data_IF_466697885374
#
_entry.id   IF_466697885374
#
_cell.length_a   1.000
_cell.length_b   1.000
_cell.length_c   1.000
_cell.angle_alpha   90.00
_cell.angle_beta   90.00
_cell.angle_gamma   90.00
#
_symmetry.space_group_name_H-M   'P 1'
#
loop_
_entity.id
_entity.type
_entity.pdbx_description
1 polymer ?
#
# COMPACT_ATOMS: atom_id res chain seq x y z
N UNK A 1 3.09 16.58 1.02
CA UNK A 1 4.07 15.46 1.69
C UNK A 1 4.86 14.81 0.40
N UNK A 2 3.48 14.58 -0.60
CA UNK A 2 3.77 13.66 -1.13
C UNK A 2 4.59 14.03 -2.55
N UNK A 3 4.74 15.22 -3.05
CA UNK A 3 5.05 16.04 -4.40
C UNK A 3 6.83 15.68 -3.73
N UNK A 4 7.51 15.86 -2.49
CA UNK A 4 8.64 15.81 -1.76
C UNK A 4 9.09 14.15 -2.30
N UNK A 5 8.09 13.42 -1.43
CA UNK A 5 8.57 11.90 -1.49
C UNK A 5 8.83 11.22 -3.27
N UNK A 6 7.79 11.90 -3.94
CA UNK A 6 7.99 11.74 -5.64
C UNK A 6 9.55 12.57 -5.80
N UNK A 7 9.51 13.61 -5.52
CA UNK A 7 10.77 13.91 -5.79
C UNK A 7 12.50 13.56 -5.29
N UNK A 8 11.90 12.79 -4.03
CA UNK A 8 13.36 12.30 -3.42
C UNK A 8 13.45 10.41 -4.00
N UNK A 9 12.23 10.03 -4.39
CA UNK A 9 11.97 9.11 -5.19
C UNK A 9 12.50 8.55 -6.67
N UNK A 10 12.66 10.23 -7.46
CA UNK A 10 13.67 10.08 -8.56
C UNK A 10 14.78 10.53 -8.45
N UNK A 11 14.64 11.17 -7.34
CA UNK A 11 16.11 11.61 -7.40
C UNK A 11 17.16 10.66 -6.49
N UNK A 12 16.97 9.41 -6.18
CA UNK A 12 17.60 8.01 -5.74
C UNK A 12 17.90 7.62 -6.77
N UNK A 13 16.80 7.07 -7.92
CA UNK A 13 16.47 6.25 -9.07
C UNK A 13 15.85 5.08 -8.19
N UNK A 14 15.70 5.26 -6.89
CA UNK A 14 15.27 3.42 -6.78
C UNK A 14 13.58 2.69 -7.03
N UNK A 15 13.11 4.32 -7.93
CA UNK A 15 11.89 3.88 -9.09
C UNK A 15 12.25 2.43 -9.79
N UNK A 16 13.42 2.66 -10.08
CA UNK A 16 13.76 1.12 -11.27
C UNK A 16 14.01 0.25 -10.67
N UNK A 17 14.19 0.23 -9.19
CA UNK A 17 15.04 -1.33 -8.42
C UNK A 17 13.52 -1.50 -7.60
N UNK A 18 12.49 -1.03 -7.09
CA UNK A 18 11.78 -1.11 -5.88
C UNK A 18 10.48 -1.18 -6.54
N UNK A 19 9.95 -2.60 -7.48
CA UNK A 19 8.40 -2.79 -7.68
C UNK A 19 7.51 -2.05 -7.24
N UNK A 20 7.04 -1.97 -5.71
CA UNK A 20 6.25 -1.40 -4.24
C UNK A 20 6.25 -0.19 -4.60
N UNK A 21 7.32 0.66 -4.91
CA UNK A 21 7.15 1.88 -5.10
C UNK A 21 6.55 2.85 -6.26
N UNK A 22 6.12 1.47 -7.68
CA UNK A 22 5.71 2.17 -8.60
C UNK A 22 4.24 2.05 -8.50
N UNK A 23 3.64 1.43 -7.74
CA UNK A 23 2.07 1.82 -6.89
C UNK A 23 1.82 2.50 -5.90
N UNK A 24 2.27 2.88 -5.13
CA UNK A 24 2.58 4.27 -4.62
C UNK A 24 2.68 5.09 -5.21
N UNK A 25 4.00 5.45 -5.79
CA UNK A 25 3.93 6.57 -6.82
C UNK A 25 2.84 6.90 -7.82
N UNK A 26 2.18 5.77 -8.18
CA UNK A 26 0.74 5.56 -8.62
C UNK A 26 -0.51 6.20 -7.91
N UNK A 27 -0.26 5.63 -6.80
CA UNK A 27 -1.53 6.08 -5.65
C UNK A 27 -1.10 7.51 -6.05
N UNK A 28 0.02 8.25 -4.96
CA UNK A 28 -0.26 9.47 -5.01
C UNK A 28 -0.02 10.70 -6.01
N UNK A 29 0.27 9.89 -7.42
CA UNK A 29 0.01 10.77 -8.15
C UNK A 29 -1.56 11.07 -8.62
N UNK A 30 -2.40 9.97 -8.27
CA UNK A 30 -3.49 10.49 -8.15
C UNK A 30 -4.59 11.10 -7.06
N UNK A 31 -3.76 11.47 -6.33
CA UNK A 31 -3.90 12.23 -4.97
C UNK A 31 -3.62 13.57 -5.31
N UNK A 32 -2.45 13.58 -6.12
CA UNK A 32 -1.99 14.83 -6.60
C UNK A 32 -3.09 15.37 -7.62
N UNK A 33 -3.46 14.57 -8.10
CA UNK A 33 -4.49 14.73 -9.62
C UNK A 33 -5.56 15.81 -8.75
N UNK A 34 -6.25 14.67 -7.92
CA UNK A 34 -7.41 14.88 -7.05
C UNK A 34 -7.05 16.27 -6.27
N UNK A 35 -6.36 16.66 -5.41
CA UNK A 35 -5.77 18.30 -4.65
C UNK A 35 -6.01 19.04 -5.71
N UNK A 36 -5.48 19.19 -7.01
CA UNK A 36 -5.26 20.10 -8.34
C UNK A 36 -6.55 20.28 -8.71
N UNK A 37 -7.54 19.49 -8.78
CA UNK A 37 -8.89 19.52 -9.07
C UNK A 37 -9.90 19.92 -8.28
N UNK A 38 -9.24 19.51 -6.55
CA UNK A 38 -10.08 20.10 -5.55
C UNK A 38 -9.99 21.52 -5.64
N UNK A 39 -8.62 22.09 -5.91
CA UNK A 39 -8.24 23.53 -5.90
C UNK A 39 -8.99 24.82 -6.77
N UNK A 40 -8.78 24.06 -8.52
CA UNK A 40 -9.27 24.46 -9.41
C UNK A 40 -11.15 24.43 -9.30
N UNK A 41 -11.72 23.46 -8.94
CA UNK A 41 -13.27 23.60 -8.48
C UNK A 41 -14.19 24.46 -7.30
N UNK A 42 -13.33 23.98 -6.54
CA UNK A 42 -13.80 24.07 -4.89
C UNK A 42 -13.31 25.81 -4.47
N UNK A 43 -12.11 26.08 -5.12
CA UNK A 43 -11.66 27.74 -4.72
C UNK A 43 -12.54 28.88 -5.64
N UNK A 44 -12.49 28.55 -6.34
CA UNK A 44 -13.60 29.49 -7.40
C UNK A 44 -15.25 29.86 -7.02
N UNK A 45 -15.87 28.27 -6.21
CA UNK A 45 -17.09 28.21 -5.94
C UNK A 45 -17.16 28.99 -4.33
N UNK A 46 -15.81 28.74 -3.80
CA UNK A 46 -15.74 29.53 -2.39
C UNK A 46 -16.00 30.82 -2.54
N UNK A 47 -15.20 31.34 -3.20
CA UNK A 47 -14.88 33.04 -3.10
C UNK A 47 -16.09 33.75 -3.05
N UNK A 48 -17.54 33.03 -4.32
CA UNK A 48 -18.62 33.83 -4.45
C UNK A 48 -19.44 33.24 -3.61
N UNK A 49 -19.62 32.30 -3.31
CA UNK A 49 -20.31 31.29 -2.39
C UNK A 49 -21.69 31.26 -3.38
N UNK A 50 -21.34 30.63 -4.93
CA UNK A 50 -21.92 29.98 -5.74
C UNK A 50 -21.43 28.93 -6.35
N UNK A 51 -22.13 27.70 -7.21
CA UNK A 51 -21.45 27.07 -8.07
C UNK A 51 -20.83 28.12 -9.61
N UNK A 52 -19.80 27.79 -9.50
CA UNK A 52 -19.26 28.91 -10.80
C UNK A 52 -19.03 27.45 -11.94
N UNK A 53 -19.19 26.22 -11.73
CA UNK A 53 -18.86 25.02 -12.38
C UNK A 53 -19.82 24.85 -13.69
N UNK A 54 -18.93 24.60 -14.43
CA UNK A 54 -20.42 24.12 -15.98
C UNK A 54 -20.36 22.92 -15.57
N UNK A 55 -21.27 22.33 -16.78
CA UNK A 55 -21.16 20.60 -16.24
C UNK A 55 -20.36 19.77 -16.78
N UNK A 56 -19.19 20.23 -17.23
CA UNK A 56 -18.02 19.73 -17.97
C UNK A 56 -17.21 19.48 -16.73
N UNK A 57 -16.91 20.75 -16.03
CA UNK A 57 -16.37 20.64 -14.95
C UNK A 57 -16.37 19.88 -13.53
N UNK A 58 -17.91 19.54 -13.41
CA UNK A 58 -18.49 18.62 -12.46
C UNK A 58 -18.33 17.47 -13.00
N UNK A 59 -18.46 16.82 -14.33
CA UNK A 59 -18.05 15.51 -14.66
C UNK A 59 -17.23 15.22 -14.44
N UNK A 60 -15.71 16.78 -15.11
CA UNK A 60 -14.04 15.80 -14.94
C UNK A 60 -13.81 16.08 -12.98
N UNK A 61 -14.26 16.47 -12.30
CA UNK A 61 -14.25 16.80 -10.84
C UNK A 61 -14.99 15.24 -10.16
N UNK A 62 -15.69 15.13 -10.45
CA UNK A 62 -16.54 13.87 -9.87
C UNK A 62 -16.19 12.71 -10.22
N UNK A 63 -15.76 12.50 -12.03
CA UNK A 63 -14.59 11.44 -12.45
C UNK A 63 -12.84 11.43 -11.55
N UNK A 64 -12.14 11.81 -11.15
CA UNK A 64 -11.05 12.55 -10.15
C UNK A 64 -11.38 12.29 -9.50
N UNK A 65 -12.31 12.17 -8.76
CA UNK A 65 -12.47 12.01 -7.56
C UNK A 65 -12.87 10.51 -6.91
N UNK A 66 -13.90 10.28 -7.35
CA UNK A 66 -14.26 8.30 -8.18
C UNK A 66 -13.11 7.94 -8.43
N UNK A 67 -12.60 8.01 -8.90
CA UNK A 67 -11.36 7.26 -9.79
C UNK A 67 -10.08 7.34 -8.24
N UNK A 68 -9.85 8.29 -7.89
CA UNK A 68 -8.92 8.07 -6.99
C UNK A 68 -9.62 7.69 -5.33
N UNK A 69 -11.11 7.49 -5.25
CA UNK A 69 -11.30 6.98 -3.95
C UNK A 69 -11.50 5.74 -4.55
N UNK A 70 -11.63 4.78 -5.56
CA UNK A 70 -12.34 3.33 -6.20
C UNK A 70 -10.42 2.90 -6.12
N UNK A 71 -9.59 3.80 -6.71
CA UNK A 71 -7.99 3.12 -6.87
C UNK A 71 -7.33 3.15 -5.73
N UNK A 72 -7.71 3.89 -4.53
CA UNK A 72 -7.02 4.02 -3.18
C UNK A 72 -7.37 2.83 -2.56
N UNK A 73 -8.77 2.78 -3.14
CA UNK A 73 -9.79 1.21 -2.07
C UNK A 73 -9.13 0.01 -2.37
N UNK A 74 -8.77 -0.25 -3.77
CA UNK A 74 -8.03 -0.97 -4.18
C UNK A 74 -6.89 -1.59 -4.22
N UNK A 75 -6.16 -0.57 -4.06
CA UNK A 75 -4.71 -0.04 -3.98
C UNK A 75 -4.14 -0.98 -2.50
N UNK A 76 -4.98 -0.43 -1.64
CA UNK A 76 -4.43 -1.06 -0.22
C UNK A 76 -4.25 -2.44 0.12
N UNK A 77 -5.57 -3.15 -0.52
CA UNK A 77 -5.40 -4.82 -0.27
C UNK A 77 -4.67 -5.38 -1.21
N UNK A 78 -4.07 -4.60 -2.42
CA UNK A 78 -3.33 -5.05 -3.59
C UNK A 78 -1.90 -5.20 -3.06
N UNK A 79 -1.48 -3.83 -2.14
CA UNK A 79 -0.33 -3.62 -1.59
C UNK A 79 -0.18 -4.75 -0.67
N UNK A 80 -0.72 -4.75 0.45
CA UNK A 80 -0.75 -5.61 1.51
C UNK A 80 -0.56 -6.86 0.55
N UNK A 81 -1.04 -7.45 -0.18
CA UNK A 81 -0.96 -8.74 -0.49
C UNK A 81 0.22 -9.40 -1.21
N UNK A 82 0.75 -7.94 -1.80
CA UNK A 82 1.94 -7.75 -2.53
C UNK A 82 3.67 -7.73 -1.79
N UNK A 83 2.63 -6.94 0.11
CA UNK A 83 3.84 -7.02 0.65
C UNK A 83 4.02 -8.78 1.64
N UNK A 84 2.75 -8.84 2.02
CA UNK A 84 3.10 -10.49 2.21
C UNK A 84 3.67 -11.34 1.01
N UNK A 85 3.45 -11.68 0.24
CA UNK A 85 4.31 -12.05 -0.69
C UNK A 85 5.56 -11.84 -0.58
N UNK A 86 6.34 -10.69 -0.87
CA UNK A 86 7.68 -9.90 -0.69
C UNK A 86 8.46 -10.96 0.80
N UNK A 87 8.11 -11.18 1.73
CA UNK A 87 8.43 -11.57 3.69
C UNK A 87 8.10 -12.84 3.20
N UNK A 88 6.88 -13.24 2.47
CA UNK A 88 6.79 -14.81 2.87
C UNK A 88 7.23 -15.81 1.98
N UNK A 89 7.92 -15.29 0.65
CA UNK A 89 8.37 -15.92 -0.57
C UNK A 89 9.18 -15.03 -1.35
N UNK A 90 10.46 -14.55 -0.50
CA UNK A 90 11.51 -13.78 -1.38
C UNK A 90 12.15 -14.26 -2.46
N UNK A 91 12.18 -15.60 -2.39
CA UNK A 91 12.62 -16.19 -3.65
C UNK A 91 12.05 -16.08 -4.97
N UNK A 92 10.68 -16.19 -4.59
CA UNK A 92 9.52 -16.35 -5.64
C UNK A 92 9.38 -14.49 -5.98
N UNK A 93 9.64 -14.07 -5.47
CA UNK A 93 9.03 -12.76 -5.33
C UNK A 93 10.37 -11.51 -5.92
N UNK A 94 11.48 -12.20 -6.51
CA UNK A 94 12.60 -11.70 -7.10
C UNK A 94 12.23 -11.87 -8.17
N UNK A 95 11.61 -12.95 -8.92
CA UNK A 95 11.09 -13.55 -9.97
C UNK A 95 10.35 -12.39 -11.23
N UNK A 96 9.24 -11.72 -9.77
CA UNK A 96 8.46 -10.77 -10.68
C UNK A 96 9.06 -9.85 -11.36
N UNK A 97 8.83 -9.57 -12.56
CA UNK A 97 9.42 -8.05 -13.40
C UNK A 97 8.24 -6.99 -13.00
N UNK A 98 8.69 -6.16 -13.59
CA UNK A 98 8.68 -4.93 -13.83
C UNK A 98 6.86 -4.76 -14.27
N UNK A 99 6.96 -5.59 -15.37
CA UNK A 99 5.67 -5.71 -16.12
C UNK A 99 4.35 -6.10 -15.44
N UNK A 100 4.81 -6.75 -14.43
CA UNK A 100 3.77 -7.97 -13.62
C UNK A 100 3.25 -6.99 -12.71
N UNK A 101 3.90 -5.85 -12.08
CA UNK A 101 3.25 -4.81 -10.99
C UNK A 101 2.67 -3.66 -11.51
N UNK A 102 2.86 -3.54 -13.31
CA UNK A 102 2.06 -2.42 -14.55
C UNK A 102 1.12 -3.06 -14.63
N UNK A 103 1.17 -4.47 -14.74
CA UNK A 103 -0.36 -5.25 -15.47
C UNK A 103 -1.18 -4.94 -14.12
N UNK A 104 -1.02 -5.19 -12.66
CA UNK A 104 -1.47 -5.25 -11.70
C UNK A 104 -2.16 -3.57 -11.56
N UNK A 105 -1.17 -2.55 -11.60
CA UNK A 105 -1.69 -1.56 -11.47
C UNK A 105 -2.91 -1.02 -12.80
N UNK A 106 -2.10 -0.89 -13.80
CA UNK A 106 -3.71 -0.93 -15.19
C UNK A 106 -5.03 -1.89 -14.58
N UNK A 107 -5.04 -2.97 -13.87
CA UNK A 107 -6.11 -3.56 -13.91
C UNK A 107 -6.77 -2.39 -12.81
N UNK A 108 -6.27 -2.39 -11.60
CA UNK A 108 -6.65 -1.49 -10.56
C UNK A 108 -7.44 -0.22 -10.91
N UNK A 109 -6.34 0.41 -11.97
CA UNK A 109 -7.21 1.15 -12.43
C UNK A 109 -8.48 1.39 -13.56
N UNK A 110 -8.33 0.13 -14.34
CA UNK A 110 -9.66 -0.55 -14.58
C UNK A 110 -10.72 -0.73 -14.31
N UNK A 111 -10.39 -1.13 -13.04
CA UNK A 111 -11.41 -1.44 -11.85
C UNK A 111 -12.13 -0.58 -11.62
N UNK A 112 -11.03 0.59 -11.04
CA UNK A 112 -11.68 1.36 -10.49
C UNK A 112 -12.52 2.72 -11.18
N UNK A 113 -12.44 2.39 -12.50
CA UNK A 113 -13.00 3.36 -14.13
C UNK A 113 -14.51 2.30 -13.47
N UNK A 114 -14.52 0.94 -13.86
CA UNK A 114 -15.52 -0.08 -14.07
C UNK A 114 -16.72 0.64 -13.10
N UNK A 115 -16.32 0.54 -11.77
CA UNK A 115 -16.82 0.59 -10.37
C UNK A 115 -17.45 2.26 -10.30
N UNK A 116 -16.59 3.08 -11.18
CA UNK A 116 -17.14 4.42 -11.49
C UNK A 116 -18.13 4.74 -12.45
N UNK A 117 -18.10 4.28 -13.33
CA UNK A 117 -19.49 4.20 -14.38
C UNK A 117 -20.72 4.36 -13.72
N UNK A 118 -21.28 3.77 -13.40
CA UNK A 118 -23.12 3.79 -12.44
C UNK A 118 -22.88 5.50 -12.24
N UNK A 119 -21.99 5.90 -11.92
CA UNK A 119 -22.16 7.65 -11.13
C UNK A 119 -22.48 8.60 -12.20
N UNK A 120 -22.21 8.14 -13.80
CA UNK A 120 -22.21 8.96 -14.58
C UNK A 120 -23.28 8.45 -15.37
N UNK A 121 -24.27 7.86 -14.91
CA UNK A 121 -25.46 7.30 -15.61
C UNK A 121 -26.46 8.19 -15.11
N UNK A 122 -27.25 8.54 -15.94
CA UNK A 122 -29.37 8.90 -15.32
C UNK A 122 -29.70 8.24 -14.00
N UNK A 123 -29.17 7.41 -13.26
CA UNK A 123 -29.63 6.01 -12.55
C UNK A 123 -28.95 6.25 -11.52
N UNK A 124 -28.08 7.16 -10.93
CA UNK A 124 -26.76 7.23 -9.96
C UNK A 124 -26.21 8.34 -10.10
N UNK A 125 -25.80 9.42 -9.08
CA UNK A 125 -25.00 10.66 -9.32
C UNK A 125 -24.81 11.09 -8.10
N UNK A 126 -24.24 12.36 -8.26
CA UNK A 126 -23.45 13.06 -7.21
C UNK A 126 -24.18 14.42 -7.40
N UNK A 127 -24.15 14.65 -6.30
CA UNK A 127 -24.86 16.27 -6.17
C UNK A 127 -23.74 17.21 -5.61
N UNK A 128 -23.53 18.58 -6.02
CA UNK A 128 -22.51 19.14 -5.11
C UNK A 128 -23.52 20.42 -3.67
N UNK A 129 -23.03 19.66 -2.41
CA UNK A 129 -24.01 20.79 -1.83
C UNK A 129 -22.84 21.89 -1.77
N UNK A 130 -23.61 23.07 -1.76
CA UNK A 130 -22.73 24.54 -1.46
C UNK A 130 -22.60 24.79 -0.06
N UNK A 131 -23.48 24.28 0.97
CA UNK A 131 -23.47 25.40 2.28
C UNK A 131 -22.17 24.12 2.92
N UNK A 132 -21.80 23.26 2.41
CA UNK A 132 -20.36 22.96 3.11
C UNK A 132 -19.41 22.06 1.70
N UNK A 133 -19.38 22.60 0.72
CA UNK A 133 -18.27 22.92 -0.53
C UNK A 133 -18.19 21.29 -0.62
N UNK A 134 -19.14 20.43 -0.36
CA UNK A 134 -18.89 18.62 0.12
C UNK A 134 -19.39 17.77 -1.70
N UNK A 135 -19.04 17.01 -1.97
CA UNK A 135 -19.83 15.97 -2.91
C UNK A 135 -20.57 14.89 -2.31
N UNK A 136 -22.04 15.42 -2.58
CA UNK A 136 -22.23 14.10 -2.06
C UNK A 136 -23.20 12.99 -2.90
N UNK A 137 -23.97 11.66 -2.51
CA UNK A 137 -25.28 11.06 -2.88
C UNK A 137 -25.85 11.70 -3.60
N UNK A 138 -27.06 11.67 -4.83
CA UNK A 138 -27.94 12.32 -5.08
C UNK A 138 -28.97 10.98 -5.19
N UNK A 139 -29.45 11.49 -3.80
CA UNK A 139 -30.49 10.17 -3.33
C UNK A 139 -32.19 10.86 -4.13
N UNK A 140 -31.85 11.58 -4.88
CA UNK A 140 -33.70 11.63 -5.46
C UNK A 140 -33.53 10.52 -6.75
N UNK A 141 -31.88 9.72 -7.33
CA UNK A 141 -32.26 8.87 -8.27
C UNK A 141 -32.28 7.31 -7.83
N UNK A 142 -33.08 6.78 -8.20
CA UNK A 142 -33.82 5.40 -8.41
C UNK A 142 -33.09 4.73 -7.98
N UNK A 143 -31.50 4.68 -7.97
CA UNK A 143 -30.72 3.32 -7.75
C UNK A 143 -29.40 3.54 -6.91
N UNK A 144 -29.12 5.14 -6.39
CA UNK A 144 -27.89 5.32 -5.58
C UNK A 144 -28.34 4.77 -3.93
N UNK A 145 -29.37 4.09 -3.63
CA UNK A 145 -28.91 3.31 -2.99
C UNK A 145 -28.03 2.47 -2.94
N UNK A 146 -28.56 1.48 -3.86
CA UNK A 146 -28.05 0.07 -4.60
C UNK A 146 -26.66 0.58 -4.49
N UNK A 147 -25.80 1.22 -5.22
CA UNK A 147 -24.58 1.95 -5.42
C UNK A 147 -24.34 1.62 -4.06
N UNK A 148 -24.92 2.36 -2.79
CA UNK A 148 -24.35 2.99 -2.10
C UNK A 148 -24.30 1.44 -1.01
N UNK A 149 -24.81 0.39 -1.24
CA UNK A 149 -24.99 -0.50 -0.46
C UNK A 149 -23.40 -1.34 -1.13
N UNK A 150 -23.69 -1.56 -2.14
CA UNK A 150 -22.28 -2.39 -3.28
C UNK A 150 -20.83 -1.16 -2.83
N UNK A 151 -21.06 -0.02 -2.71
CA UNK A 151 -19.40 0.69 -2.45
C UNK A 151 -19.58 0.59 -0.66
N UNK A 152 -20.13 -0.06 0.20
CA UNK A 152 -20.04 -0.21 1.58
C UNK A 152 -19.35 -1.53 1.32
N UNK A 153 -20.06 -2.66 0.56
CA UNK A 153 -19.08 -3.97 0.87
C UNK A 153 -18.32 -4.11 -0.23
N UNK A 154 -18.03 -3.51 -0.76
CA UNK A 154 -16.84 -3.43 -1.19
C UNK A 154 -15.50 -2.91 -0.47
N UNK A 155 -15.80 -1.72 0.34
CA UNK A 155 -15.09 -1.55 1.07
C UNK A 155 -14.73 -2.30 2.65
N UNK A 156 -15.85 -3.07 2.82
CA UNK A 156 -15.73 -4.32 3.98
C UNK A 156 -14.82 -5.09 3.50
N UNK A 157 -15.05 -5.57 2.21
CA UNK A 157 -14.23 -6.86 1.67
C UNK A 157 -12.74 -6.45 1.84
N UNK A 158 -12.66 -4.90 1.40
CA UNK A 158 -11.41 -4.35 0.83
C UNK A 158 -10.44 -4.33 2.71
N UNK A 159 -11.18 -3.98 3.73
CA UNK A 159 -10.72 -3.78 4.91
C UNK A 159 -10.35 -5.25 5.32
N UNK A 160 -11.38 -6.36 5.05
CA UNK A 160 -11.09 -7.87 5.66
C UNK A 160 -9.62 -8.56 5.33
N UNK A 161 -9.79 -7.98 3.69
CA UNK A 161 -8.44 -8.79 3.01
C UNK A 161 -7.23 -7.73 3.56
N UNK A 162 -7.22 -6.69 3.66
CA UNK A 162 -6.34 -6.31 4.53
C UNK A 162 -5.85 -6.98 5.61
N UNK A 163 -7.20 -6.50 6.87
CA UNK A 163 -6.31 -7.32 7.99
C UNK A 163 -5.91 -8.44 8.06
N UNK A 164 -6.15 -9.35 7.05
CA UNK A 164 -6.26 -10.88 7.33
C UNK A 164 -4.65 -10.89 6.73
N UNK A 165 -4.17 -9.97 5.52
CA UNK A 165 -2.71 -9.82 5.01
C UNK A 165 -1.86 -9.43 5.80
N UNK A 166 -2.20 -8.55 6.61
CA UNK A 166 -1.40 -7.58 7.67
C UNK A 166 -0.93 -8.55 8.64
N UNK A 167 -2.43 -9.81 9.45
CA UNK A 167 -2.19 -10.64 10.26
C UNK A 167 -1.19 -11.62 9.79
N UNK A 168 -1.08 -12.32 8.83
CA UNK A 168 -0.27 -13.41 7.88
C UNK A 168 1.20 -12.49 8.12
N UNK A 169 1.42 -11.10 7.78
CA UNK A 169 3.00 -10.41 7.59
C UNK A 169 3.51 -10.90 9.02
N UNK A 170 2.31 -10.16 9.94
CA UNK A 170 2.69 -10.38 11.18
C UNK A 170 3.39 -11.39 12.15
N UNK A 171 2.66 -12.83 12.16
CA UNK A 171 2.59 -14.05 12.17
C UNK A 171 4.11 -14.41 11.33
N UNK A 172 4.20 -14.43 10.48
CA UNK A 172 5.50 -14.59 9.48
C UNK A 172 6.66 -14.07 10.03
N UNK A 173 6.58 -13.03 10.72
CA UNK A 173 7.36 -11.84 10.99
C UNK A 173 7.96 -12.60 12.31
N UNK A 174 7.25 -12.85 13.31
CA UNK A 174 7.33 -13.51 14.99
C UNK A 174 7.53 -14.71 14.77
N UNK A 175 7.26 -15.69 13.84
CA UNK A 175 8.07 -16.91 13.16
C UNK A 175 9.77 -16.84 12.82
N UNK A 176 10.16 -16.06 12.20
CA UNK A 176 11.04 -15.71 11.87
C UNK A 176 12.19 -14.85 12.88
N UNK A 177 12.03 -14.23 13.74
CA UNK A 177 12.44 -13.55 14.72
C UNK A 177 12.74 -15.18 16.00
N UNK A 178 11.61 -16.01 16.41
CA UNK A 178 11.48 -16.99 17.26
C UNK A 178 12.85 -17.76 16.36
N UNK A 179 12.76 -18.14 15.33
CA UNK A 179 13.79 -19.41 14.52
C UNK A 179 14.76 -18.68 14.90
N UNK A 180 15.28 -17.40 14.68
CA UNK A 180 16.42 -16.77 14.62
C UNK A 180 17.00 -16.70 16.07
N UNK A 181 16.42 -16.23 16.52
CA UNK A 181 16.62 -16.31 18.11
C UNK A 181 17.32 -17.96 18.98
N UNK A 182 16.31 -18.70 18.61
CA UNK A 182 16.51 -20.41 18.90
C UNK A 182 17.84 -20.56 18.43
N UNK A 183 18.11 -20.16 16.52
CA UNK A 183 19.13 -20.58 16.60
C UNK A 183 20.64 -20.37 16.75
N UNK A 184 20.62 -18.97 17.32
CA UNK A 184 21.82 -18.21 18.20
C UNK A 184 21.84 -18.61 19.60
N UNK A 185 20.62 -19.12 20.16
CA UNK A 185 20.99 -19.93 21.59
C UNK A 185 21.94 -21.01 21.50
N UNK A 186 21.91 -21.75 20.42
CA UNK A 186 22.24 -23.01 20.42
C UNK A 186 23.69 -23.37 19.90
N UNK A 187 23.63 -22.09 18.88
CA UNK A 187 25.67 -21.63 18.62
C UNK A 187 25.83 -21.46 19.45
N UNK A 188 25.64 -20.55 20.59
CA UNK A 188 26.29 -19.87 21.78
C UNK A 188 26.30 -21.25 22.72
N UNK A 189 25.63 -21.78 22.91
CA UNK A 189 26.02 -22.95 23.79
C UNK A 189 27.33 -24.25 23.32
N UNK A 190 26.74 -24.18 21.88
CA UNK A 190 27.69 -25.47 21.25
C UNK A 190 29.51 -24.47 21.49
N UNK A 191 29.47 -23.71 21.12
CA UNK A 191 30.88 -22.38 21.45
C UNK A 191 31.16 -22.92 22.89
N UNK A 192 30.57 -22.99 24.06
CA UNK A 192 31.20 -22.87 25.14
C UNK A 192 31.48 -24.46 25.33
N UNK A 193 30.49 -25.46 25.01
CA UNK A 193 30.90 -26.65 25.05
C UNK A 193 32.73 -27.27 24.32
N UNK A 194 32.87 -26.21 23.47
CA UNK A 194 33.96 -26.66 22.64
C UNK A 194 35.05 -25.77 23.52
N UNK A 195 35.12 -24.54 24.17
CA UNK A 195 35.94 -23.81 24.53
C UNK A 195 36.36 -25.09 26.06
N UNK A 196 35.51 -25.61 26.94
CA UNK A 196 35.51 -26.33 27.87
C UNK A 196 36.39 -27.90 27.62
N UNK A 197 36.22 -28.37 26.14
CA UNK A 197 37.07 -29.32 26.07
C UNK A 197 38.49 -29.15 25.64
N UNK A 198 38.94 -28.20 25.57
CA UNK A 198 40.51 -27.64 25.30
C UNK A 198 40.89 -27.22 26.99
N UNK A 199 40.10 -26.74 27.81
CA UNK A 199 40.96 -26.87 28.90
C UNK A 199 41.09 -27.89 29.33
N UNK A 200 40.29 -28.89 29.27
CA UNK A 200 40.71 -30.12 29.99
C UNK A 200 41.67 -30.85 29.25
N UNK A 201 42.59 -30.46 28.36
CA UNK A 201 43.11 -31.27 27.43
C UNK A 201 45.00 -30.60 27.41
N UNK A 202 44.71 -29.24 27.93
CA UNK A 202 45.83 -27.97 28.05
C UNK A 202 46.50 -28.28 29.25
N UNK A 203 46.11 -29.27 30.78
CA UNK A 203 46.72 -29.06 31.44
C UNK A 203 47.65 -30.59 31.70
N UNK A 204 48.27 -30.57 31.10
CA UNK A 204 50.17 -31.68 31.24
C UNK A 204 50.64 -31.22 30.43
N UNK A 205 51.75 -30.43 30.32
CA UNK A 205 52.89 -30.46 29.70
C UNK A 205 54.00 -29.41 30.29
N UNK A 206 53.97 -29.53 31.39
CA UNK A 206 55.44 -28.97 32.69
C UNK A 206 56.28 -29.66 32.20
N UNK A 207 57.21 -29.20 32.39
CA UNK A 207 58.62 -29.66 32.82
C UNK A 207 59.56 -30.68 32.41
N UNK A 208 60.03 -31.05 31.61
CA UNK A 208 61.55 -31.73 31.14
C UNK A 208 62.03 -30.86 30.47
N UNK A 209 63.61 -31.09 30.90
CA UNK A 209 65.01 -30.74 30.38
C UNK A 209 65.23 -29.95 29.69
N UNK A 210 66.72 -28.75 29.69
CA UNK A 210 67.78 -29.09 30.11
C UNK A 210 68.84 -27.83 30.47
N UNK A 211 69.12 -28.16 31.65
CA UNK A 211 70.70 -27.34 32.11
C UNK A 211 71.64 -27.58 31.24
N UNK A 212 72.17 -26.75 31.33
CA UNK A 212 73.99 -26.76 31.47
C UNK A 212 74.77 -27.60 30.83
#
# INVERSE_FOLDING_TARGET
>A
MDILIIIIAFKTNEIKRNYILHIILTAMLLDIAVYINVIFHDVPSFIPDRDVSTSVTIYLSVLALSLQYFAQLLFLPALSIIHYFAISRPAQFRGFSMREFTCVNVIVMLSALIIAAPLFTEYCGHIYLLDGHYWYFDFSKPYTYLYRYLNWTLQAICVIILVVADTLIIYKLFRLRTSRNNNRAFASTSNKSGARKKEHLGGSSDEVCATS
#
